data_IF_558726295962
#
_entry.id   IF_558726295962
#
_cell.length_a   1.000
_cell.length_b   1.000
_cell.length_c   1.000
_cell.angle_alpha   90.00
_cell.angle_beta   90.00
_cell.angle_gamma   90.00
#
_symmetry.space_group_name_H-M   'P 1'
#
loop_
_entity.id
_entity.type
_entity.pdbx_description
1 polymer ?
#
# COMPACT_ATOMS: atom_id res chain seq x y z
N UNK A 1 -5.79 -23.63 -12.83
CA UNK A 1 -6.20 -22.09 -12.17
C UNK A 1 -7.65 -22.23 -11.83
N UNK A 2 -7.84 -21.66 -10.47
CA UNK A 2 -9.76 -22.10 -10.26
C UNK A 2 -9.99 -21.02 -10.76
N UNK A 3 -11.90 -21.05 -11.03
CA UNK A 3 -12.51 -19.75 -11.84
C UNK A 3 -12.19 -18.48 -10.77
N UNK A 4 -12.10 -18.96 -9.67
CA UNK A 4 -12.02 -17.57 -8.32
C UNK A 4 -11.06 -16.92 -8.71
N UNK A 5 -9.62 -17.43 -9.11
CA UNK A 5 -8.95 -16.77 -9.29
C UNK A 5 -8.31 -15.90 -10.45
N UNK A 6 -9.28 -16.80 -11.57
CA UNK A 6 -9.50 -15.53 -12.80
C UNK A 6 -10.22 -14.31 -12.64
N UNK A 7 -11.38 -14.84 -11.98
CA UNK A 7 -12.29 -13.97 -11.05
C UNK A 7 -11.90 -12.78 -9.95
N UNK A 8 -10.96 -12.67 -9.62
CA UNK A 8 -10.53 -11.72 -8.32
C UNK A 8 -9.18 -10.74 -9.57
N UNK A 9 -8.39 -11.64 -9.91
CA UNK A 9 -7.58 -10.87 -11.41
C UNK A 9 -8.05 -10.05 -12.01
N UNK A 10 -9.58 -10.34 -12.45
CA UNK A 10 -10.31 -9.66 -13.84
C UNK A 10 -10.97 -7.77 -12.73
N UNK A 11 -11.52 -8.93 -11.34
CA UNK A 11 -11.90 -7.22 -10.70
C UNK A 11 -11.26 -6.54 -10.05
N UNK A 12 -9.53 -7.07 -9.81
CA UNK A 12 -8.56 -6.33 -9.75
C UNK A 12 -8.10 -5.03 -10.42
N UNK A 13 -8.06 -5.95 -12.00
CA UNK A 13 -8.09 -5.04 -13.21
C UNK A 13 -9.09 -4.05 -13.65
N UNK A 14 -10.27 -4.53 -13.70
CA UNK A 14 -11.57 -3.72 -13.40
C UNK A 14 -11.65 -2.75 -12.61
N UNK A 15 -11.02 -3.02 -11.11
CA UNK A 15 -11.25 -1.83 -10.01
C UNK A 15 -9.79 -0.74 -10.49
N UNK A 16 -9.09 -1.32 -10.69
CA UNK A 16 -8.22 -0.41 -10.99
C UNK A 16 -8.22 0.75 -12.62
N UNK A 17 -9.19 0.48 -13.22
CA UNK A 17 -9.18 1.44 -14.33
C UNK A 17 -9.58 2.82 -14.23
N UNK A 18 -10.32 3.21 -13.16
CA UNK A 18 -11.05 4.69 -13.50
C UNK A 18 -9.59 4.62 -12.65
N UNK A 19 -8.74 4.55 -11.72
CA UNK A 19 -7.65 5.33 -11.16
C UNK A 19 -7.00 5.66 -11.93
N UNK A 20 -6.39 4.44 -12.79
CA UNK A 20 -5.85 4.21 -13.69
C UNK A 20 -5.55 5.59 -15.26
N UNK A 21 -6.73 5.26 -15.34
CA UNK A 21 -7.64 6.69 -16.05
C UNK A 21 -7.55 8.30 -15.63
N UNK A 22 -7.44 8.33 -14.50
CA UNK A 22 -7.65 9.10 -13.77
C UNK A 22 -6.03 10.03 -13.66
N UNK A 23 -5.06 8.87 -13.08
CA UNK A 23 -3.64 8.77 -12.74
C UNK A 23 -2.91 9.54 -14.07
N UNK A 24 -3.50 8.80 -15.19
CA UNK A 24 -2.98 9.25 -16.91
C UNK A 24 -3.51 10.33 -17.68
N UNK A 25 -4.68 10.98 -16.80
CA UNK A 25 -5.40 12.13 -17.03
C UNK A 25 -4.08 13.62 -16.32
N UNK A 26 -3.51 13.13 -15.22
CA UNK A 26 -2.80 14.04 -14.42
C UNK A 26 -3.48 14.56 -13.55
N UNK A 27 -4.82 14.02 -13.28
CA UNK A 27 -5.85 14.65 -12.51
C UNK A 27 -5.31 14.27 -10.82
N UNK A 28 -4.27 13.61 -10.42
CA UNK A 28 -3.33 13.91 -9.20
C UNK A 28 -2.95 15.26 -9.04
N UNK A 29 -2.05 15.75 -10.10
CA UNK A 29 -1.53 16.79 -10.03
C UNK A 29 -1.81 18.16 -9.75
N UNK A 30 -1.39 19.36 -8.98
CA UNK A 30 -1.30 20.35 -8.98
C UNK A 30 -0.64 21.46 -9.67
N UNK A 31 -1.26 22.52 -9.39
CA UNK A 31 -0.09 23.87 -10.35
C UNK A 31 0.68 23.97 -9.88
N UNK A 32 0.90 23.90 -8.86
CA UNK A 32 2.47 23.52 -8.02
C UNK A 32 3.37 22.75 -9.02
N UNK A 33 2.78 21.44 -9.28
CA UNK A 33 3.71 20.75 -9.51
C UNK A 33 4.62 20.99 -11.33
N UNK A 34 4.93 22.21 -11.00
CA UNK A 34 5.53 22.35 -12.42
C UNK A 34 7.24 22.04 -13.00
N UNK A 35 7.53 21.21 -12.18
CA UNK A 35 8.66 20.05 -11.98
C UNK A 35 8.30 18.73 -13.07
N UNK A 36 7.30 18.26 -12.34
CA UNK A 36 6.63 17.25 -12.93
C UNK A 36 6.58 17.03 -14.24
N UNK A 37 7.91 16.51 -15.68
CA UNK A 37 7.95 15.95 -16.99
C UNK A 37 6.59 15.55 -17.44
N UNK A 38 6.47 14.81 -18.38
CA UNK A 38 5.30 14.31 -19.26
C UNK A 38 4.35 13.13 -18.11
N UNK A 39 2.89 13.07 -18.02
CA UNK A 39 2.32 12.35 -16.98
C UNK A 39 2.32 10.75 -17.33
N UNK A 40 2.90 10.00 -16.82
CA UNK A 40 3.62 8.79 -16.59
C UNK A 40 1.93 8.34 -16.99
N UNK A 41 2.05 7.30 -18.13
CA UNK A 41 0.97 6.53 -18.55
C UNK A 41 0.48 5.20 -17.48
N UNK A 42 1.37 5.09 -16.67
CA UNK A 42 1.16 3.99 -15.25
C UNK A 42 0.50 3.13 -16.06
N UNK A 43 1.10 2.56 -17.34
CA UNK A 43 0.38 1.48 -17.77
C UNK A 43 0.83 -0.43 -17.02
N UNK A 44 1.84 -0.07 -16.09
CA UNK A 44 1.98 -1.47 -14.93
C UNK A 44 0.68 -1.40 -13.96
N UNK A 45 0.06 -0.11 -13.99
CA UNK A 45 -0.49 -0.41 -12.90
C UNK A 45 -1.87 -1.54 -13.18
N UNK A 46 -2.61 -1.68 -14.12
CA UNK A 46 -3.51 -2.91 -14.46
C UNK A 46 -3.58 -3.80 -14.60
N UNK A 47 -1.85 -4.76 -15.29
CA UNK A 47 -1.61 -6.38 -14.95
C UNK A 47 -0.86 -6.21 -13.50
N UNK A 48 -0.60 -4.93 -13.31
CA UNK A 48 0.07 -5.40 -11.49
C UNK A 48 -0.68 -5.66 -10.92
N UNK A 49 -2.51 -4.90 -11.00
CA UNK A 49 -3.49 -5.43 -9.82
C UNK A 49 -4.18 -6.73 -10.24
N UNK A 50 -3.99 -6.99 -11.54
CA UNK A 50 -4.90 -8.30 -12.28
C UNK A 50 -3.83 -9.79 -11.19
N UNK A 51 -2.43 -9.32 -11.33
CA UNK A 51 -1.41 -10.50 -10.99
C UNK A 51 -1.55 -10.72 -9.55
N UNK A 52 -2.08 -9.20 -8.58
CA UNK A 52 -1.70 -9.34 -7.22
C UNK A 52 -3.20 -9.70 -6.44
N UNK A 53 -4.45 -9.21 -7.75
CA UNK A 53 -5.62 -9.56 -7.16
C UNK A 53 -5.91 -11.11 -7.47
N UNK A 54 -5.44 -11.95 -8.60
CA UNK A 54 -4.90 -13.69 -8.90
C UNK A 54 -4.34 -13.93 -7.83
N UNK A 55 -3.27 -13.61 -6.90
CA UNK A 55 -2.48 -14.17 -5.98
C UNK A 55 -3.48 -13.80 -4.64
N UNK A 56 -3.86 -12.88 -4.56
CA UNK A 56 -4.77 -12.97 -3.20
C UNK A 56 -5.83 -13.45 -3.42
N UNK A 57 -6.64 -14.10 -4.38
CA UNK A 57 -7.49 -14.99 -4.67
C UNK A 57 -7.23 -16.29 -4.68
N UNK A 58 -5.67 -16.65 -4.84
CA UNK A 58 -4.97 -17.95 -4.45
C UNK A 58 -4.85 -18.33 -3.21
N UNK A 59 -4.37 -17.35 -2.07
CA UNK A 59 -3.78 -17.29 -1.25
C UNK A 59 -5.00 -17.32 0.03
N UNK A 60 -6.04 -15.90 -0.10
CA UNK A 60 -7.34 -16.45 1.24
C UNK A 60 -8.19 -16.68 0.34
N UNK A 61 -8.90 -17.36 -1.22
CA UNK A 61 -9.75 -17.77 -1.51
C UNK A 61 -10.82 -18.15 -0.79
N UNK A 62 -10.50 -19.11 0.48
CA UNK A 62 -11.31 -19.81 1.38
C UNK A 62 -12.20 -18.76 2.11
N UNK A 63 -11.88 -17.46 2.39
CA UNK A 63 -12.83 -16.13 2.67
C UNK A 63 -13.16 -15.33 1.45
N UNK A 64 -14.11 -15.31 1.06
CA UNK A 64 -14.63 -14.35 -0.10
C UNK A 64 -14.54 -13.09 0.10
N UNK A 65 -15.01 -12.43 1.31
CA UNK A 65 -14.84 -11.23 2.40
C UNK A 65 -13.73 -11.07 2.27
N UNK A 66 -12.63 -10.97 2.93
CA UNK A 66 -11.49 -10.89 3.17
C UNK A 66 -10.67 -10.66 2.16
N UNK A 67 -10.61 -11.91 1.04
CA UNK A 67 -10.23 -11.54 -0.33
C UNK A 67 -10.50 -10.26 -0.84
N UNK A 68 -12.11 -10.35 -1.26
CA UNK A 68 -12.60 -8.82 -1.99
C UNK A 68 -11.97 -7.63 -0.99
N UNK A 69 -12.01 -7.73 0.26
CA UNK A 69 -11.08 -6.48 0.80
C UNK A 69 -9.93 -6.41 0.28
N UNK A 70 -9.00 -6.99 0.63
CA UNK A 70 -7.43 -7.42 0.61
C UNK A 70 -7.60 -6.94 -1.53
N UNK A 71 -8.50 -7.44 -2.09
CA UNK A 71 -8.03 -6.90 -3.42
C UNK A 71 -8.47 -5.70 -3.38
N UNK A 72 -9.78 -5.11 -3.03
CA UNK A 72 -9.92 -3.41 -3.21
C UNK A 72 -9.17 -2.68 -2.44
N UNK A 73 -8.23 -2.83 -1.47
CA UNK A 73 -7.50 -2.30 -0.23
C UNK A 73 -5.99 -1.87 -1.56
N UNK A 74 -5.76 -3.26 -2.50
CA UNK A 74 -4.63 -3.64 -2.67
C UNK A 74 -4.68 -2.70 -4.47
N UNK A 75 -5.88 -2.46 -4.85
CA UNK A 75 -5.60 -1.90 -6.46
C UNK A 75 -5.58 -0.13 -5.52
N UNK A 76 -6.06 0.22 -4.18
CA UNK A 76 -5.79 1.83 -3.71
C UNK A 76 -4.25 2.05 -3.38
N UNK A 77 -3.61 1.08 -2.97
CA UNK A 77 -2.23 1.45 -2.87
C UNK A 77 -1.68 1.16 -4.05
N UNK A 78 -2.13 0.35 -4.97
CA UNK A 78 -0.79 0.69 -6.59
C UNK A 78 -1.64 2.19 -6.83
N UNK A 79 -2.47 2.14 -6.99
CA UNK A 79 -2.88 3.52 -7.19
C UNK A 79 -2.04 4.87 -6.42
N UNK A 80 -2.06 4.64 -5.52
CA UNK A 80 -1.27 5.87 -4.73
C UNK A 80 0.41 5.39 -4.48
N UNK A 81 0.58 4.41 -5.07
CA UNK A 81 1.94 4.18 -5.63
C UNK A 81 2.33 5.20 -6.87
N UNK A 82 1.56 5.03 -7.68
CA UNK A 82 1.68 5.46 -8.99
C UNK A 82 1.75 6.30 -8.74
N UNK A 83 1.11 7.11 -7.73
CA UNK A 83 0.83 8.79 -7.30
C UNK A 83 2.15 9.64 -7.48
N UNK A 84 2.47 8.50 -6.06
CA UNK A 84 3.82 9.25 -5.07
C UNK A 84 4.89 9.15 -6.24
N UNK A 85 4.76 8.16 -6.99
CA UNK A 85 6.70 7.88 -8.29
C UNK A 85 6.26 9.35 -9.05
N UNK A 86 4.93 10.05 -9.39
CA UNK A 86 4.88 11.10 -9.80
C UNK A 86 5.47 12.44 -9.26
N UNK A 87 4.74 12.85 -8.30
CA UNK A 87 4.34 13.56 -7.33
C UNK A 87 5.23 13.76 -6.45
N UNK A 88 6.09 12.66 -5.84
CA UNK A 88 6.15 12.38 -4.80
C UNK A 88 5.49 12.71 -3.39
N UNK A 89 4.29 12.86 -3.44
CA UNK A 89 3.10 13.25 -2.80
C UNK A 89 1.82 11.84 -2.51
N UNK A 90 1.21 12.10 -1.41
CA UNK A 90 0.27 10.83 -1.29
C UNK A 90 -1.14 11.61 -1.35
N UNK A 91 -1.99 11.56 -1.94
CA UNK A 91 -3.52 12.80 -1.51
C UNK A 91 -3.89 12.08 -0.64
N UNK A 92 -4.57 13.16 0.39
CA UNK A 92 -5.56 13.11 1.53
C UNK A 92 -7.07 12.44 0.66
N UNK A 93 -6.84 12.57 -0.54
CA UNK A 93 -8.58 12.25 -0.65
C UNK A 93 -8.35 10.64 -1.70
N UNK A 94 -7.14 10.39 -1.24
CA UNK A 94 -7.34 8.62 -1.44
C UNK A 94 -6.60 7.99 0.13
N UNK A 95 -5.60 8.74 0.48
CA UNK A 95 -5.21 7.99 1.69
C UNK A 95 -6.24 7.73 3.03
N UNK A 96 -6.97 9.16 3.10
CA UNK A 96 -8.38 8.45 4.29
C UNK A 96 -9.38 7.95 3.98
N UNK A 97 -9.59 7.92 2.32
CA UNK A 97 -10.83 6.78 2.32
C UNK A 97 -10.24 5.13 1.80
N UNK A 98 -8.56 4.92 1.68
CA UNK A 98 -8.19 4.10 1.55
C UNK A 98 -8.30 3.06 3.14
N UNK A 99 -8.05 4.32 4.60
CA UNK A 99 -8.42 3.87 5.67
C UNK A 99 -9.10 3.17 6.03
N UNK A 100 -10.31 3.78 5.44
CA UNK A 100 -11.84 3.84 6.27
C UNK A 100 -12.50 2.54 5.36
N UNK A 101 -11.88 2.11 3.81
CA UNK A 101 -12.24 0.96 3.69
C UNK A 101 -12.05 0.04 4.06
N UNK A 102 -10.68 -0.29 4.40
CA UNK A 102 -9.55 -1.24 4.93
C UNK A 102 -10.32 -1.59 6.28
N UNK A 103 -10.84 -0.31 7.15
CA UNK A 103 -11.05 -0.63 8.48
C UNK A 103 -12.45 -0.79 8.06
N UNK A 104 -13.74 -0.81 7.97
CA UNK A 104 -14.93 -0.98 7.31
C UNK A 104 -14.97 -2.46 6.79
N UNK A 105 -13.46 -3.32 5.99
CA UNK A 105 -14.24 -4.33 5.31
C UNK A 105 -13.82 -5.46 6.64
N UNK A 106 -12.23 -5.33 6.98
CA UNK A 106 -11.67 -5.90 8.03
C UNK A 106 -12.89 -5.98 9.50
N UNK A 107 -14.05 -4.55 9.43
CA UNK A 107 -14.86 -4.95 10.56
C UNK A 107 -15.92 -5.75 9.88
N UNK A 108 -16.09 -5.93 8.61
CA UNK A 108 -16.91 -7.12 7.95
C UNK A 108 -16.30 -8.17 8.33
N UNK A 109 -15.23 -8.76 7.56
CA UNK A 109 -15.02 -9.97 8.12
C UNK A 109 -14.68 -10.20 9.73
N UNK A 110 -14.40 -9.20 10.46
CA UNK A 110 -14.31 -9.97 11.95
C UNK A 110 -15.67 -10.34 12.59
N UNK A 111 -17.44 -9.46 11.64
CA UNK A 111 -18.54 -9.84 12.02
C UNK A 111 -18.71 -11.23 11.00
N UNK A 112 -18.17 -11.40 10.05
CA UNK A 112 -18.47 -12.87 9.25
C UNK A 112 -17.66 -13.65 9.93
N UNK A 113 -16.71 -13.84 10.39
CA UNK A 113 -15.88 -14.83 10.62
C UNK A 113 -15.34 -14.94 12.00
N UNK A 114 -15.61 -14.00 12.71
CA UNK A 114 -15.91 -14.15 14.30
C UNK A 114 -14.91 -13.84 14.58
N UNK A 115 -13.10 -13.43 14.15
CA UNK A 115 -12.17 -13.09 14.36
C UNK A 115 -11.99 -11.84 15.17
N UNK A 116 -12.62 -11.45 16.07
CA UNK A 116 -12.30 -10.36 16.29
C UNK A 116 -11.21 -10.17 17.43
N UNK A 117 -10.20 -10.70 17.37
CA UNK A 117 -8.54 -11.32 18.20
C UNK A 117 -8.04 -10.75 16.90
N UNK A 118 -7.78 -10.77 15.93
CA UNK A 118 -7.13 -10.24 14.60
C UNK A 118 -7.29 -8.72 13.93
N UNK A 119 -9.11 -8.22 14.48
CA UNK A 119 -9.68 -7.33 14.45
C UNK A 119 -8.37 -6.26 15.05
N UNK A 120 -8.80 -6.63 16.21
CA UNK A 120 -7.79 -5.47 17.50
C UNK A 120 -6.62 -5.86 17.31
N UNK A 121 -5.98 -6.78 17.16
CA UNK A 121 -4.41 -6.82 16.28
C UNK A 121 -4.42 -5.72 15.40
N UNK A 122 -5.36 -6.06 14.47
CA UNK A 122 -5.27 -4.57 13.07
C UNK A 122 -5.21 -3.32 13.70
N UNK A 123 -6.24 -2.80 14.53
CA UNK A 123 -6.38 -1.65 15.28
C UNK A 123 -4.83 -1.10 15.83
N UNK A 124 -4.44 -2.09 16.53
CA UNK A 124 -3.09 -1.90 17.39
C UNK A 124 -2.19 -1.77 17.01
N UNK A 125 -2.29 -2.21 15.46
CA UNK A 125 -0.46 -1.90 15.01
C UNK A 125 -0.98 -1.09 13.72
N UNK A 126 -2.41 -0.71 13.35
CA UNK A 126 -2.43 0.59 12.56
C UNK A 126 -2.37 1.92 13.61
N UNK A 127 -2.17 1.88 14.67
CA UNK A 127 -2.04 2.77 15.75
C UNK A 127 -0.19 3.00 15.91
N UNK A 128 -0.26 1.64 15.97
CA UNK A 128 1.59 1.58 16.54
C UNK A 128 2.43 1.91 14.87
N UNK A 129 2.17 1.30 13.84
CA UNK A 129 2.87 2.00 12.54
C UNK A 129 2.29 3.87 12.38
N UNK A 130 1.51 3.92 12.88
CA UNK A 130 0.95 5.37 12.72
C UNK A 130 1.94 6.27 13.33
N UNK A 131 1.62 6.13 14.44
CA UNK A 131 2.54 6.55 15.26
C UNK A 131 4.21 6.43 15.52
N UNK A 132 4.86 5.50 14.85
CA UNK A 132 6.01 5.22 14.24
C UNK A 132 6.56 6.12 13.13
N UNK A 133 5.51 5.66 12.06
CA UNK A 133 5.79 7.00 10.66
C UNK A 133 5.40 8.34 11.18
N UNK A 134 4.43 8.82 11.64
CA UNK A 134 4.45 10.19 12.50
C UNK A 134 5.93 10.50 13.47
N UNK A 135 6.74 9.58 14.43
CA UNK A 135 7.29 9.68 14.72
C UNK A 135 8.99 10.25 13.94
N UNK A 136 9.00 9.47 12.96
CA UNK A 136 10.14 9.31 12.45
C UNK A 136 10.07 11.02 11.39
N UNK A 137 8.60 11.01 10.66
CA UNK A 137 8.54 12.42 9.93
C UNK A 137 8.55 13.54 10.84
N UNK A 138 8.12 13.31 12.15
CA UNK A 138 8.94 14.77 13.54
C UNK A 138 10.31 14.58 13.39
N UNK A 139 11.00 13.84 13.54
CA UNK A 139 12.41 13.73 13.95
C UNK A 139 13.11 14.36 12.98
N UNK A 140 12.83 13.47 12.03
CA UNK A 140 13.26 13.86 10.24
C UNK A 140 13.12 15.36 9.65
N UNK A 141 12.51 15.98 10.04
CA UNK A 141 11.84 17.27 10.81
C UNK A 141 11.24 17.53 8.71
N UNK A 142 10.79 16.58 8.47
CA UNK A 142 9.87 16.32 7.25
C UNK A 142 10.88 15.88 5.66
N UNK A 143 12.87 16.29 6.04
CA UNK A 143 13.54 16.61 5.26
C UNK A 143 13.70 14.83 4.28
N UNK A 144 13.54 13.89 4.98
CA UNK A 144 13.14 12.54 5.01
C UNK A 144 12.08 11.85 4.13
N UNK A 145 11.05 11.77 5.05
CA UNK A 145 10.16 11.26 4.44
C UNK A 145 8.69 12.17 4.60
N UNK A 146 8.24 11.93 3.76
CA UNK A 146 6.96 12.53 3.80
C UNK A 146 5.37 12.67 4.71
N UNK A 147 5.04 13.84 4.94
CA UNK A 147 3.40 13.85 5.81
C UNK A 147 2.61 12.59 5.59
N UNK A 148 2.77 12.81 3.85
CA UNK A 148 1.76 11.97 3.39
C UNK A 148 2.27 10.35 3.38
N UNK A 149 3.44 9.69 3.85
CA UNK A 149 4.00 8.72 4.15
C UNK A 149 3.07 8.38 5.67
N UNK A 150 2.95 8.82 6.58
CA UNK A 150 2.25 8.57 8.24
C UNK A 150 1.17 8.86 7.74
N UNK A 151 0.26 9.18 7.06
CA UNK A 151 -1.05 9.12 6.87
C UNK A 151 -1.62 7.98 5.80
N UNK A 152 -0.18 6.84 5.36
CA UNK A 152 -0.36 5.74 4.80
C UNK A 152 -0.20 4.31 5.68
N UNK A 153 0.77 4.63 6.70
CA UNK A 153 1.20 4.25 7.88
C UNK A 153 -0.03 3.52 8.59
N UNK A 154 -0.90 4.07 8.91
CA UNK A 154 -2.21 3.41 9.83
C UNK A 154 -2.98 1.92 8.89
N UNK A 155 -3.05 2.13 7.51
CA UNK A 155 -3.82 2.11 6.49
C UNK A 155 -3.09 0.93 6.33
N UNK A 156 -1.64 0.41 6.04
CA UNK A 156 -0.96 -0.59 6.23
C UNK A 156 -0.83 -1.38 7.49
N UNK A 157 -1.11 -1.17 8.81
CA UNK A 157 -0.77 -1.48 9.82
C UNK A 157 -2.39 -2.33 10.13
N UNK A 158 -3.32 -1.46 9.56
CA UNK A 158 -4.61 -2.31 9.35
C UNK A 158 -4.53 -3.89 8.84
N UNK A 159 -3.86 -4.33 7.46
CA UNK A 159 -3.93 -4.72 6.66
C UNK A 159 -2.55 -5.96 7.16
N UNK A 160 -1.77 -5.72 7.65
CA UNK A 160 -0.27 -6.36 8.22
C UNK A 160 -1.09 -7.00 9.96
N UNK A 161 -1.34 -5.91 10.69
CA UNK A 161 -2.01 -6.24 12.32
C UNK A 161 -3.32 -6.96 11.71
N UNK A 162 -4.09 -7.48 10.99
CA UNK A 162 -4.75 -7.87 10.98
C UNK A 162 -4.36 -9.93 10.28
N UNK A 163 -3.23 -9.92 9.44
CA UNK A 163 -2.16 -11.30 9.50
C UNK A 163 -1.71 -11.42 10.49
N UNK A 164 -0.78 -11.17 10.95
CA UNK A 164 0.25 -10.99 12.02
C UNK A 164 1.15 -10.09 13.09
N UNK A 165 1.68 -9.95 14.10
CA UNK A 165 2.89 -9.11 14.19
C UNK A 165 3.46 -9.30 13.54
N UNK A 166 4.03 -10.51 13.33
CA UNK A 166 5.26 -10.84 12.65
C UNK A 166 5.33 -10.14 11.30
N UNK A 167 4.24 -10.53 10.34
CA UNK A 167 3.71 -9.45 9.02
C UNK A 167 4.09 -8.16 9.47
N UNK A 168 3.61 -7.41 10.71
CA UNK A 168 3.67 -6.15 10.99
C UNK A 168 5.65 -6.07 10.73
N UNK A 169 6.20 -6.62 11.05
CA UNK A 169 7.79 -6.47 11.50
C UNK A 169 8.43 -6.67 9.78
N UNK A 170 7.99 -8.19 9.38
CA UNK A 170 8.84 -7.90 8.26
C UNK A 170 8.35 -7.10 7.34
N UNK A 171 7.08 -6.88 7.01
CA UNK A 171 7.04 -5.78 6.20
C UNK A 171 7.46 -4.10 6.21
N UNK A 172 7.32 -4.09 7.41
CA UNK A 172 8.04 -2.71 7.85
C UNK A 172 9.68 -3.09 7.73
N UNK A 173 10.32 -4.11 7.85
CA UNK A 173 11.74 -4.46 7.52
C UNK A 173 12.28 -4.35 6.45
N UNK A 174 11.08 -4.63 5.43
CA UNK A 174 11.53 -5.18 3.78
C UNK A 174 11.05 -3.23 3.20
N UNK A 175 10.14 -2.35 3.96
CA UNK A 175 9.85 -1.40 3.56
C UNK A 175 11.11 -0.45 3.37
N UNK A 176 11.98 -0.44 4.80
CA UNK A 176 13.33 0.13 5.10
C UNK A 176 14.11 -0.01 4.49
N UNK A 177 14.53 -1.48 4.00
CA UNK A 177 15.65 -2.37 3.14
C UNK A 177 15.17 -1.80 1.97
N UNK A 178 13.69 -1.71 1.24
CA UNK A 178 14.07 -1.18 -0.54
C UNK A 178 14.03 0.18 -0.38
N UNK A 179 13.28 1.17 0.62
CA UNK A 179 13.30 2.42 0.63
C UNK A 179 14.72 2.44 0.84
N UNK A 180 15.85 2.38 2.13
CA UNK A 180 17.68 2.15 1.54
C UNK A 180 18.26 2.28 0.27
N UNK A 181 18.07 0.52 -0.18
CA UNK A 181 17.85 0.74 -1.83
C UNK A 181 17.80 1.33 -2.64
N UNK A 182 16.57 1.94 -2.66
CA UNK A 182 16.24 3.36 -3.56
C UNK A 182 17.43 4.38 -3.39
N UNK A 183 17.34 4.28 -2.24
CA UNK A 183 18.32 5.91 -2.09
C UNK A 183 19.62 5.44 -2.31
N UNK A 184 20.13 4.51 -2.20
CA UNK A 184 21.71 4.13 -2.08
C UNK A 184 21.85 4.17 -3.88
N UNK A 185 20.69 3.79 -4.46
CA UNK A 185 20.80 3.66 -6.11
C UNK A 185 21.00 5.22 -6.57
N UNK A 186 19.59 5.81 -6.79
CA UNK A 186 19.98 7.75 -6.65
C UNK A 186 20.99 7.91 -5.86
N UNK A 187 22.21 8.02 -5.45
CA UNK A 187 22.91 8.31 -4.52
C UNK A 187 23.99 8.03 -5.70
N UNK A 188 24.31 6.51 -5.88
CA UNK A 188 25.53 6.10 -6.75
C UNK A 188 24.77 6.77 -8.35
N UNK A 189 23.37 6.49 -8.91
CA UNK A 189 23.44 6.18 -10.11
C UNK A 189 22.74 8.02 -10.61
N UNK A 190 22.58 8.84 -9.54
CA UNK A 190 21.95 9.85 -9.83
C UNK A 190 22.68 10.75 -9.17
N UNK A 191 23.70 11.00 -8.53
CA UNK A 191 24.30 12.17 -7.87
C UNK A 191 23.11 12.77 -6.57
N UNK A 192 22.34 11.93 -6.01
CA UNK A 192 21.49 12.19 -5.35
C UNK A 192 22.07 13.34 -4.03
N UNK A 193 21.63 14.11 -3.62
CA UNK A 193 22.23 14.83 -2.22
C UNK A 193 20.72 14.44 -0.97
N UNK A 194 21.66 15.18 0.41
CA UNK A 194 20.27 14.65 1.19
C UNK A 194 19.02 15.42 1.06
N UNK A 195 19.22 16.63 0.26
CA UNK A 195 17.67 17.17 -0.32
C UNK A 195 16.61 16.21 -1.22
N UNK A 196 17.28 15.79 -1.74
CA UNK A 196 16.33 14.84 -2.75
C UNK A 196 15.10 14.11 -1.84
N UNK A 197 13.85 14.62 -2.00
CA UNK A 197 13.16 13.64 -1.87
C UNK A 197 13.09 12.41 -1.96
N UNK A 198 12.91 11.44 -1.40
CA UNK A 198 12.33 10.17 -1.87
C UNK A 198 11.15 9.43 -2.01
N UNK A 199 10.20 9.10 -2.81
CA UNK A 199 9.10 8.27 -2.66
C UNK A 199 9.03 7.09 -1.54
N UNK A 200 8.69 7.51 -0.77
CA UNK A 200 8.80 5.69 0.41
C UNK A 200 7.35 4.97 0.04
N UNK A 201 6.24 5.77 0.09
CA UNK A 201 5.49 5.19 -0.33
C UNK A 201 5.30 3.59 -1.70
N UNK A 202 6.16 3.91 -2.63
CA UNK A 202 6.24 2.77 -3.45
C UNK A 202 6.77 1.02 -2.54
N UNK A 203 7.78 1.38 -1.54
CA UNK A 203 8.68 0.56 -0.81
C UNK A 203 7.51 0.41 0.80
N UNK A 204 6.79 1.01 1.46
CA UNK A 204 5.73 0.64 2.31
C UNK A 204 4.58 -0.32 1.01
N UNK A 205 4.59 0.40 0.00
CA UNK A 205 3.08 -0.39 -0.42
C UNK A 205 3.39 -1.74 -0.97
N UNK A 206 5.23 -2.01 -1.23
CA UNK A 206 5.67 -3.50 -1.72
C UNK A 206 6.29 -4.37 -0.49
N UNK A 207 6.27 -3.84 0.81
CA UNK A 207 6.75 -4.81 1.75
C UNK A 207 4.78 -5.23 2.14
N UNK A 208 3.95 -4.56 2.18
CA UNK A 208 2.31 -5.14 2.42
C UNK A 208 1.60 -5.68 1.45
N UNK A 209 2.18 -5.24 0.25
CA UNK A 209 1.33 -6.35 -0.55
C UNK A 209 2.90 -7.80 -1.10
N UNK A 210 4.03 -7.41 -0.08
CA UNK A 210 4.61 -8.48 -0.21
C UNK A 210 3.90 -9.79 0.67
N UNK A 211 3.69 -9.18 2.01
CA UNK A 211 3.30 -9.90 3.41
C UNK A 211 1.77 -10.57 3.32
N UNK A 212 0.80 -9.70 2.33
CA UNK A 212 -0.16 -10.30 2.04
C UNK A 212 -0.23 -11.33 1.22
N UNK A 213 0.60 -11.44 -0.06
CA UNK A 213 0.77 -12.59 -1.03
C UNK A 213 1.54 -13.86 -0.54
N UNK A 214 2.42 -13.84 0.53
CA UNK A 214 3.31 -14.50 1.22
C UNK A 214 2.81 -15.69 2.00
N UNK A 215 2.38 -16.96 1.60
CA UNK A 215 1.57 -17.42 2.69
C UNK A 215 2.62 -17.94 4.00
N UNK A 216 3.71 -17.82 4.17
CA UNK A 216 4.66 -18.34 4.95
C UNK A 216 5.10 -17.40 5.98
N UNK A 217 4.56 -16.04 5.72
CA UNK A 217 4.66 -14.94 6.99
C UNK A 217 3.31 -15.17 8.19
N UNK A 218 2.75 -16.16 7.99
CA UNK A 218 1.53 -16.40 8.64
C UNK A 218 2.06 -16.79 10.09
N UNK A 219 3.41 -17.26 10.34
CA UNK A 219 3.23 -18.53 11.27
C UNK A 219 3.14 -17.27 12.59
N UNK A 220 2.70 -18.05 13.49
CA UNK A 220 2.02 -18.04 14.79
C UNK A 220 0.77 -17.19 14.61
N UNK A 221 -0.24 -17.48 14.80
CA UNK A 221 -2.00 -17.18 14.99
C UNK A 221 -1.77 -16.71 16.47
#
# INVERSE_FOLDING_TARGET
MSLAVVGYAALAALLALPGWRWVRAGGHRRESDTDAGDVPGARWLLPVAAVVGGVLGWVHGDSVVLTVVYVVVSVLLLILCAVDLDVHRLPDALTGPTFLIALTGLTGVAVVEDDWLSWRRALLAALVLGALYLVLVLIGGGSGMGVGDAKLAPSLGLLLGHLTWGAVLVATMATFLLGGLAALWLVLARGASRSTHLAFGPAMVAGTLGALVLPWIHWAR
#
